data_IF_242127426212
#
_entry.id   IF_242127426212
#
_cell.length_a   1.000
_cell.length_b   1.000
_cell.length_c   1.000
_cell.angle_alpha   90.00
_cell.angle_beta   90.00
_cell.angle_gamma   90.00
#
_symmetry.space_group_name_H-M   'P 1'
#
loop_
_entity.id
_entity.type
_entity.pdbx_description
1 polymer ?
#
# COMPACT_ATOMS: atom_id res chain seq x y z
N UNK A 1 15.69 -0.32 -16.26
CA UNK A 1 15.07 1.11 -15.59
C UNK A 1 13.41 1.29 -15.65
N UNK A 2 12.97 0.68 -16.38
CA UNK A 2 11.20 1.06 -16.78
C UNK A 2 10.30 0.76 -15.20
N UNK A 3 10.95 -0.70 -15.02
CA UNK A 3 9.65 -1.35 -13.96
C UNK A 3 9.28 -0.56 -13.17
N UNK A 4 10.23 0.36 -12.43
CA UNK A 4 9.67 0.67 -11.04
C UNK A 4 8.56 1.94 -10.85
N UNK A 5 8.90 2.54 -12.42
CA UNK A 5 7.77 3.83 -12.36
C UNK A 5 6.58 2.96 -12.95
N UNK A 6 6.39 1.97 -13.50
CA UNK A 6 5.29 1.38 -14.04
C UNK A 6 4.54 0.82 -12.87
N UNK A 7 5.24 0.44 -12.25
CA UNK A 7 4.88 -0.70 -10.45
C UNK A 7 4.03 0.28 -9.62
N UNK A 8 4.78 1.62 -9.81
CA UNK A 8 4.32 2.80 -8.87
C UNK A 8 3.22 3.83 -9.37
N UNK A 9 3.16 3.59 -10.66
CA UNK A 9 1.63 3.94 -11.48
C UNK A 9 0.94 2.83 -10.97
N UNK A 10 0.83 2.07 -11.65
CA UNK A 10 -0.21 0.59 -11.17
C UNK A 10 -0.54 0.32 -9.77
N UNK A 11 -0.25 0.87 -9.26
CA UNK A 11 -0.73 1.18 -7.34
C UNK A 11 -0.98 2.28 -7.13
N UNK A 12 -0.99 3.46 -7.20
CA UNK A 12 -1.76 4.36 -7.19
C UNK A 12 -3.13 4.27 -7.94
N UNK A 13 -2.70 3.76 -9.17
CA UNK A 13 -4.26 3.53 -9.92
C UNK A 13 -5.17 2.47 -8.87
N UNK A 14 -4.25 1.21 -8.39
CA UNK A 14 -5.05 0.63 -8.09
C UNK A 14 -5.90 0.89 -6.13
N UNK A 15 -4.39 1.81 -5.70
CA UNK A 15 -5.28 2.83 -5.04
C UNK A 15 -6.23 3.37 -4.74
N UNK A 16 -6.41 4.48 -5.74
CA UNK A 16 -7.52 5.54 -5.67
C UNK A 16 -9.03 4.67 -6.54
N UNK A 17 -8.87 3.59 -6.79
CA UNK A 17 -10.04 3.18 -7.39
C UNK A 17 -10.44 2.11 -6.08
N UNK A 18 -9.68 2.43 -5.08
CA UNK A 18 -10.39 1.02 -3.72
C UNK A 18 -10.13 -0.08 -3.79
N UNK A 19 -9.64 -0.22 -4.65
CA UNK A 19 -8.89 -2.24 -5.13
C UNK A 19 -7.80 -2.14 -4.50
N UNK A 20 -7.86 -2.13 -2.83
CA UNK A 20 -6.54 -2.68 -1.97
C UNK A 20 -6.12 -3.62 -1.68
N UNK A 21 -7.03 -4.90 -2.33
CA UNK A 21 -6.52 -6.33 -2.41
C UNK A 21 -5.71 -5.87 -3.35
N UNK A 22 -5.63 -5.67 -4.77
CA UNK A 22 -5.16 -5.11 -5.61
C UNK A 22 -3.23 -4.96 -5.04
N UNK A 23 -3.57 -3.13 -4.70
CA UNK A 23 -2.82 -2.50 -4.08
C UNK A 23 -1.73 -2.90 -3.31
N UNK A 24 -2.43 -3.76 -2.34
CA UNK A 24 -1.57 -4.34 -1.07
C UNK A 24 -0.95 -5.33 -2.13
N UNK A 25 -1.00 -6.58 -2.91
CA UNK A 25 0.49 -7.02 -3.94
C UNK A 25 1.26 -6.54 -4.23
N UNK A 26 1.23 -5.46 -4.35
CA UNK A 26 2.23 -4.58 -4.71
C UNK A 26 3.34 -3.62 -3.45
N UNK A 27 2.64 -3.45 -2.16
CA UNK A 27 3.51 -3.64 -1.22
C UNK A 27 4.07 -5.21 -0.68
N UNK A 28 5.38 -4.73 -0.36
CA UNK A 28 6.33 -5.98 0.39
C UNK A 28 5.38 -6.53 1.45
N UNK A 29 5.94 -7.87 2.10
CA UNK A 29 5.10 -8.55 2.69
C UNK A 29 5.93 -7.90 4.20
N UNK A 30 6.76 -7.39 4.31
CA UNK A 30 7.63 -6.86 5.51
C UNK A 30 7.57 -5.44 5.68
N UNK A 31 6.69 -4.83 5.00
CA UNK A 31 6.30 -3.33 4.83
C UNK A 31 5.74 -2.71 5.96
N UNK A 32 6.77 -1.44 6.29
CA UNK A 32 6.00 -0.36 7.61
C UNK A 32 5.44 0.88 6.99
N UNK A 33 4.59 0.92 7.41
CA UNK A 33 3.63 2.11 6.98
C UNK A 33 4.42 3.21 8.10
N UNK A 34 4.81 4.30 8.22
CA UNK A 34 4.94 5.65 9.62
C UNK A 34 3.56 6.74 8.95
N UNK A 35 2.85 6.59 9.99
CA UNK A 35 1.84 8.05 9.65
C UNK A 35 2.00 8.58 11.08
N UNK A 36 1.62 10.26 11.15
CA UNK A 36 1.52 10.52 12.32
C UNK A 36 0.23 10.51 13.19
N UNK A 37 -0.96 9.59 12.47
CA UNK A 37 -1.75 9.21 12.97
C UNK A 37 -1.92 8.02 14.04
N UNK A 38 -1.11 7.30 13.33
CA UNK A 38 -0.70 5.11 13.89
C UNK A 38 0.42 5.07 14.04
N UNK A 39 1.10 6.00 14.07
CA UNK A 39 2.77 5.69 14.31
C UNK A 39 3.32 4.43 13.37
N UNK A 40 3.87 3.68 13.36
CA UNK A 40 4.28 2.58 12.76
C UNK A 40 3.23 1.23 12.67
N UNK A 41 3.25 1.26 11.17
CA UNK A 41 2.18 0.16 10.88
C UNK A 41 3.06 -1.01 10.07
N UNK A 42 3.47 -2.22 10.92
CA UNK A 42 3.99 -2.96 10.56
C UNK A 42 2.82 -4.26 9.63
N UNK A 43 3.51 -4.69 8.55
CA UNK A 43 2.86 -5.49 7.31
C UNK A 43 1.77 -5.07 6.62
N UNK A 44 2.22 -5.57 5.36
CA UNK A 44 0.78 -5.65 4.21
C UNK A 44 -0.49 -5.55 4.98
N UNK A 45 -1.03 -6.12 5.86
CA UNK A 45 -2.16 -6.81 6.02
C UNK A 45 -2.61 -5.73 6.79
N UNK A 46 -1.78 -5.40 7.77
CA UNK A 46 -1.79 -4.23 9.05
C UNK A 46 -2.53 -3.08 8.23
N UNK A 47 -1.21 -2.42 7.19
CA UNK A 47 -1.42 -1.46 6.13
C UNK A 47 -2.71 -1.59 5.71
N UNK A 48 -3.06 -2.29 5.12
CA UNK A 48 -4.11 -2.59 3.58
C UNK A 48 -5.22 -2.28 4.86
N UNK A 49 -5.56 -3.29 6.33
CA UNK A 49 -6.71 -2.68 7.19
C UNK A 49 -6.88 -1.18 7.89
N UNK A 50 -5.97 -0.86 7.78
CA UNK A 50 -5.43 0.68 7.79
C UNK A 50 -6.07 1.73 6.86
N UNK A 51 -5.82 1.53 6.01
CA UNK A 51 -6.44 2.15 4.07
C UNK A 51 -7.81 1.65 4.46
N UNK A 52 -8.30 0.77 4.37
CA UNK A 52 -9.90 0.15 4.85
C UNK A 52 -10.60 0.87 5.71
N UNK A 53 -10.34 1.48 6.58
CA UNK A 53 -10.32 2.21 7.91
C UNK A 53 -10.91 4.11 7.69
N UNK A 54 -9.66 4.33 6.31
CA UNK A 54 -10.01 5.61 6.16
C UNK A 54 -11.10 6.04 5.04
#
# INVERSE_FOLDING_TARGET
MGDSKQMARQSIDAFNRGALDEWAKTVADDAELVTPMAGAIKGREAIKGYFQQM
#
